data_IF_277089381141
#
_entry.id   IF_277089381141
#
_cell.length_a   1.000
_cell.length_b   1.000
_cell.length_c   1.000
_cell.angle_alpha   90.00
_cell.angle_beta   90.00
_cell.angle_gamma   90.00
#
_symmetry.space_group_name_H-M   'P 1'
#
loop_
_entity.id
_entity.type
_entity.pdbx_description
1 polymer ?
#
# COMPACT_ATOMS: atom_id res chain seq x y z
N UNK A 1 -14.68 -24.15 -42.16
CA UNK A 1 -13.49 -24.28 -42.20
C UNK A 1 -12.35 -25.12 -40.93
N UNK A 2 -12.52 -26.14 -40.93
CA UNK A 2 -11.71 -27.51 -41.41
C UNK A 2 -10.19 -27.06 -41.07
N UNK A 3 -9.72 -28.39 -40.94
CA UNK A 3 -8.45 -28.83 -40.99
C UNK A 3 -8.04 -28.27 -39.23
N UNK A 4 -7.54 -29.09 -38.27
CA UNK A 4 -6.56 -30.66 -38.25
C UNK A 4 -5.15 -29.89 -38.12
N UNK A 5 -4.05 -30.90 -37.35
CA UNK A 5 -3.36 -31.79 -37.23
C UNK A 5 -2.73 -32.20 -36.38
N UNK A 6 -2.62 -33.17 -35.61
CA UNK A 6 -1.38 -34.05 -35.41
C UNK A 6 -1.15 -33.34 -33.57
N UNK A 7 -1.21 -34.07 -32.36
CA UNK A 7 -0.71 -35.34 -32.12
C UNK A 7 1.08 -35.22 -32.22
N UNK A 8 1.50 -34.83 -30.62
CA UNK A 8 2.86 -35.55 -29.75
C UNK A 8 1.89 -36.55 -28.69
N UNK A 9 1.97 -37.73 -29.25
CA UNK A 9 1.82 -38.72 -28.35
C UNK A 9 3.47 -39.05 -27.45
N UNK A 10 2.96 -39.83 -26.66
CA UNK A 10 3.70 -40.19 -25.63
C UNK A 10 5.38 -40.09 -25.22
N UNK A 11 5.37 -40.08 -24.07
CA UNK A 11 6.40 -41.01 -22.90
C UNK A 11 5.86 -40.94 -21.46
N UNK A 12 4.80 -41.87 -21.25
CA UNK A 12 4.81 -42.52 -19.97
C UNK A 12 6.10 -42.86 -19.60
N UNK A 13 6.63 -42.93 -18.25
CA UNK A 13 7.02 -43.75 -16.90
C UNK A 13 7.44 -43.13 -15.92
N UNK A 14 8.25 -43.98 -14.49
CA UNK A 14 7.75 -42.69 -13.62
C UNK A 14 9.41 -43.06 -12.41
N UNK A 15 9.62 -42.22 -11.92
CA UNK A 15 10.45 -42.14 -10.98
C UNK A 15 10.12 -41.49 -9.54
N UNK A 16 9.48 -41.62 -8.82
CA UNK A 16 9.46 -41.08 -7.32
C UNK A 16 10.74 -40.33 -7.07
N UNK A 17 11.04 -39.28 -6.64
CA UNK A 17 11.85 -38.75 -6.64
C UNK A 17 11.33 -37.59 -4.85
N UNK A 18 11.57 -38.36 -4.23
CA UNK A 18 12.04 -38.05 -2.93
C UNK A 18 10.96 -36.51 -2.03
N UNK A 19 9.98 -37.19 -1.64
CA UNK A 19 9.78 -36.06 -0.25
C UNK A 19 10.64 -35.06 0.40
N UNK A 20 10.70 -34.16 -0.20
CA UNK A 20 11.40 -32.90 0.66
C UNK A 20 10.57 -32.10 1.54
N UNK A 21 10.52 -32.84 2.43
CA UNK A 21 9.95 -31.71 3.47
C UNK A 21 10.19 -30.45 4.19
N UNK A 22 9.59 -29.38 4.19
CA UNK A 22 9.53 -28.47 5.45
C UNK A 22 10.48 -27.68 4.79
N UNK A 23 10.22 -26.40 4.25
CA UNK A 23 10.99 -25.45 5.33
C UNK A 23 9.61 -24.00 5.06
N UNK A 24 8.74 -24.20 4.73
CA UNK A 24 7.70 -23.04 4.73
C UNK A 24 7.94 -22.16 6.05
N UNK A 25 8.49 -21.03 5.81
CA UNK A 25 9.27 -20.31 6.55
C UNK A 25 8.13 -18.94 6.02
N UNK A 26 6.82 -19.44 6.45
CA UNK A 26 6.09 -18.20 6.46
C UNK A 26 5.97 -17.01 7.66
N UNK A 27 7.05 -16.27 7.15
CA UNK A 27 7.08 -14.73 7.57
C UNK A 27 6.23 -14.01 7.27
N UNK A 28 5.39 -14.29 8.62
CA UNK A 28 4.35 -12.84 8.46
C UNK A 28 4.78 -11.97 9.38
N UNK A 29 6.00 -11.29 8.81
CA UNK A 29 6.35 -10.64 9.81
C UNK A 29 5.61 -9.14 9.22
N UNK A 30 4.74 -8.74 10.07
CA UNK A 30 3.93 -8.04 10.49
C UNK A 30 4.60 -6.20 10.52
N UNK A 31 5.84 -5.90 9.78
CA UNK A 31 6.53 -4.81 9.88
C UNK A 31 5.51 -3.56 9.39
N UNK A 32 6.08 -2.48 10.42
CA UNK A 32 5.24 -0.62 10.16
C UNK A 32 5.95 -0.69 8.63
N UNK A 33 7.52 -0.85 8.07
CA UNK A 33 7.57 -0.97 7.19
C UNK A 33 6.80 -1.29 5.97
N UNK A 34 6.27 -2.61 6.23
CA UNK A 34 5.34 -3.13 4.83
C UNK A 34 4.10 -2.92 4.70
N UNK A 35 3.62 -2.53 5.87
CA UNK A 35 1.95 -2.03 6.23
C UNK A 35 2.32 -0.29 5.86
N UNK A 36 3.12 0.32 6.05
CA UNK A 36 3.01 1.70 6.10
C UNK A 36 4.49 2.18 5.50
N UNK A 37 4.74 1.79 4.12
CA UNK A 37 6.10 2.10 3.11
C UNK A 37 6.80 3.60 3.38
N UNK A 38 7.93 3.46 3.74
CA UNK A 38 8.43 4.97 3.42
C UNK A 38 8.23 5.86 1.52
N UNK A 39 7.70 7.08 1.65
CA UNK A 39 7.66 7.22 0.20
C UNK A 39 8.53 6.99 -0.58
N UNK A 40 7.97 6.60 -1.82
CA UNK A 40 9.13 6.96 -3.04
C UNK A 40 8.61 7.68 -4.07
N UNK A 41 9.30 7.82 -5.20
CA UNK A 41 9.06 8.34 -7.08
C UNK A 41 7.89 8.02 -6.76
N UNK A 42 7.11 6.76 -6.81
CA UNK A 42 6.07 6.08 -7.87
C UNK A 42 4.82 7.39 -6.83
N UNK A 43 4.81 7.00 -5.42
CA UNK A 43 3.94 7.88 -4.57
C UNK A 43 4.23 9.24 -4.36
N UNK A 44 5.20 10.01 -4.83
CA UNK A 44 5.63 11.55 -5.19
C UNK A 44 4.92 11.81 -6.52
N UNK A 45 4.74 11.15 -7.32
CA UNK A 45 4.07 11.34 -8.59
C UNK A 45 2.91 11.12 -8.49
N UNK A 46 1.83 10.13 -7.31
CA UNK A 46 0.22 9.79 -7.34
C UNK A 46 0.23 11.50 -6.62
N UNK A 47 1.10 11.79 -5.59
CA UNK A 47 0.86 13.02 -5.12
C UNK A 47 0.42 14.64 -5.73
N UNK A 48 1.75 14.44 -6.63
CA UNK A 48 1.62 15.66 -7.52
C UNK A 48 0.30 15.80 -8.72
N UNK A 49 -0.27 14.51 -9.24
CA UNK A 49 -1.25 14.65 -9.92
C UNK A 49 -2.51 15.53 -8.98
N UNK A 50 -2.04 15.27 -7.82
CA UNK A 50 -3.74 16.04 -7.19
C UNK A 50 -3.36 17.63 -6.51
N UNK A 51 -1.59 17.85 -6.40
CA UNK A 51 -1.26 19.25 -5.95
C UNK A 51 0.30 18.85 -6.25
N UNK A 52 0.59 19.62 -7.34
CA UNK A 52 2.23 19.76 -8.05
C UNK A 52 2.80 20.15 -6.94
N UNK A 53 2.66 21.34 -6.24
CA UNK A 53 3.30 21.46 -5.42
C UNK A 53 4.15 20.66 -3.52
N UNK A 54 3.45 19.42 -3.91
CA UNK A 54 4.10 18.61 -2.98
C UNK A 54 5.52 18.26 -3.09
N UNK A 55 6.01 17.90 -2.10
CA UNK A 55 7.71 17.43 -2.39
C UNK A 55 7.24 16.29 -1.75
N UNK A 56 8.49 15.56 -1.93
CA UNK A 56 9.37 14.31 -1.18
C UNK A 56 9.12 14.36 0.57
N UNK A 57 9.57 15.66 1.30
CA UNK A 57 9.20 16.01 2.03
C UNK A 57 8.41 16.30 3.06
N UNK A 58 7.43 16.77 2.57
CA UNK A 58 5.87 16.81 2.67
C UNK A 58 5.60 15.36 2.86
N UNK A 59 5.79 14.08 1.78
CA UNK A 59 5.52 13.04 2.24
C UNK A 59 6.01 12.29 3.43
N UNK A 60 7.24 12.69 3.27
CA UNK A 60 8.36 11.98 4.54
C UNK A 60 7.49 12.43 6.10
N UNK A 61 7.63 13.91 6.06
CA UNK A 61 6.46 14.26 7.31
C UNK A 61 5.35 13.87 7.18
N UNK A 62 4.66 13.44 6.28
CA UNK A 62 3.15 13.16 6.87
C UNK A 62 3.63 11.78 7.37
N UNK A 63 4.08 10.84 6.65
CA UNK A 63 4.14 9.50 6.93
C UNK A 63 4.38 9.32 8.33
N UNK A 64 5.59 10.69 8.91
CA UNK A 64 5.87 10.37 10.37
C UNK A 64 4.97 10.53 11.31
N UNK A 65 4.53 11.69 10.71
CA UNK A 65 3.25 12.09 11.48
C UNK A 65 2.38 11.00 11.64
N UNK A 66 1.92 10.14 10.71
CA UNK A 66 0.83 9.19 10.61
C UNK A 66 1.36 8.23 11.11
N UNK A 67 2.68 7.42 11.80
CA UNK A 67 3.38 6.49 12.51
C UNK A 67 3.12 7.05 14.04
N UNK A 68 3.56 8.03 14.57
CA UNK A 68 3.75 9.00 15.72
C UNK A 68 2.28 9.71 16.34
N UNK A 69 1.96 10.06 15.88
CA UNK A 69 0.94 11.75 15.90
C UNK A 69 -0.42 10.73 15.90
N UNK A 70 -1.13 10.23 14.85
CA UNK A 70 -2.03 9.59 14.23
C UNK A 70 -2.12 8.06 15.47
N UNK A 71 -1.50 7.71 16.14
CA UNK A 71 -1.08 6.48 16.97
C UNK A 71 -1.05 6.64 18.55
N UNK A 72 -1.53 8.31 18.41
CA UNK A 72 -1.37 8.52 20.34
C UNK A 72 -2.13 8.18 20.74
N UNK A 73 -3.40 7.96 20.36
CA UNK A 73 -5.08 7.42 20.64
C UNK A 73 -5.55 6.39 20.67
N UNK A 74 -5.01 5.76 19.24
CA UNK A 74 -5.27 3.98 19.05
C UNK A 74 -4.62 3.93 18.41
N UNK A 75 -4.85 2.76 17.41
CA UNK A 75 -3.36 2.34 16.23
C UNK A 75 -3.54 2.91 15.06
N UNK A 76 -3.18 2.80 14.69
CA UNK A 76 -2.94 3.40 12.89
C UNK A 76 -4.14 2.43 12.35
N UNK A 77 -4.81 3.15 11.45
CA UNK A 77 -5.76 2.30 10.44
C UNK A 77 -5.22 1.92 9.34
N UNK A 78 -5.57 0.90 8.78
CA UNK A 78 -5.13 0.51 7.64
C UNK A 78 -5.20 1.98 6.73
N UNK A 79 -4.69 2.34 5.98
CA UNK A 79 -5.00 3.05 4.53
C UNK A 79 -5.87 2.71 4.28
N UNK A 80 -5.87 0.93 3.27
CA UNK A 80 -6.34 0.45 2.08
C UNK A 80 -7.62 0.06 3.28
N UNK A 81 -7.94 0.16 4.55
CA UNK A 81 -9.54 -0.32 4.84
C UNK A 81 -10.18 1.63 4.48
N UNK A 82 -10.32 1.84 4.51
CA UNK A 82 -11.13 3.15 3.91
C UNK A 82 -11.55 3.65 2.42
N UNK A 83 -12.47 3.41 1.76
CA UNK A 83 -12.10 4.47 0.55
C UNK A 83 -11.69 5.87 0.74
N UNK A 84 -11.42 6.48 -0.53
CA UNK A 84 -10.63 7.56 -0.96
C UNK A 84 -11.73 9.06 -0.30
N UNK A 85 -13.12 8.29 -0.24
CA UNK A 85 -13.84 9.26 0.42
C UNK A 85 -14.39 9.33 1.28
N UNK A 86 -14.11 7.83 1.95
CA UNK A 86 -14.13 8.04 3.63
C UNK A 86 -12.70 9.21 4.20
N UNK A 87 -11.77 8.22 3.72
CA UNK A 87 -10.40 9.40 4.42
C UNK A 87 -10.69 10.61 3.79
N UNK A 88 -11.34 11.13 3.23
CA UNK A 88 -11.51 13.38 3.26
C UNK A 88 -12.20 13.56 4.06
N UNK A 89 -13.29 13.21 5.11
CA UNK A 89 -13.92 12.81 6.17
C UNK A 89 -12.93 12.77 7.32
N UNK A 90 -12.49 11.36 7.29
CA UNK A 90 -11.31 11.00 8.58
C UNK A 90 -10.50 11.73 8.78
N UNK A 91 -10.08 12.27 7.82
CA UNK A 91 -8.68 13.54 8.42
C UNK A 91 -9.02 14.42 8.64
N UNK A 92 -9.96 15.28 7.93
CA UNK A 92 -10.01 16.76 9.00
C UNK A 92 -10.34 16.57 9.85
N UNK A 93 -11.23 15.34 10.99
CA UNK A 93 -11.68 14.98 12.24
C UNK A 93 -10.12 14.28 12.86
N UNK A 94 -10.01 13.61 12.73
CA UNK A 94 -8.52 13.14 13.44
C UNK A 94 -7.42 14.08 13.14
N UNK A 95 -7.01 15.27 12.22
CA UNK A 95 -6.39 16.29 12.34
C UNK A 95 -6.56 17.01 12.94
N UNK A 96 -7.80 17.29 13.20
CA UNK A 96 -8.42 18.42 14.48
C UNK A 96 -8.08 17.93 16.23
N UNK A 97 -8.32 16.63 16.11
CA UNK A 97 -8.37 15.60 17.61
C UNK A 97 -6.57 15.85 17.77
N UNK A 98 -5.74 15.67 16.92
CA UNK A 98 -4.28 15.87 17.14
C UNK A 98 -3.50 16.90 17.36
N UNK A 99 -4.60 17.96 17.02
CA UNK A 99 -4.27 19.24 17.56
C UNK A 99 -3.16 19.88 16.00
N UNK A 100 -3.58 19.20 14.72
CA UNK A 100 -2.05 19.76 13.60
C UNK A 100 -2.48 21.29 13.54
N UNK A 101 -1.35 21.62 13.09
CA UNK A 101 -1.12 23.16 12.42
C UNK A 101 -1.29 22.79 10.90
N UNK A 102 -1.95 23.76 10.04
CA UNK A 102 -2.16 23.64 8.78
C UNK A 102 -1.03 23.00 8.27
N UNK A 103 0.40 23.13 7.95
CA UNK A 103 1.22 21.91 7.34
C UNK A 103 1.24 20.75 8.05
N UNK A 104 1.02 20.28 9.32
CA UNK A 104 1.07 19.24 9.80
C UNK A 104 -0.28 18.25 9.10
N UNK A 105 -1.65 18.93 9.26
CA UNK A 105 -2.40 18.65 8.25
C UNK A 105 -2.54 18.22 6.87
N UNK A 106 -1.73 18.73 6.60
CA UNK A 106 -1.72 19.12 4.85
C UNK A 106 -0.72 18.02 4.70
N UNK A 107 0.33 17.59 5.28
CA UNK A 107 1.67 16.84 5.07
C UNK A 107 1.38 15.22 5.16
N UNK A 108 0.25 15.26 6.45
CA UNK A 108 -0.61 13.49 6.97
C UNK A 108 -1.59 13.32 5.51
N UNK A 109 -2.35 14.60 5.30
CA UNK A 109 -3.26 14.10 4.14
C UNK A 109 -2.66 13.62 2.77
N UNK A 110 -1.76 14.32 2.86
CA UNK A 110 -0.82 13.92 1.40
C UNK A 110 -0.16 12.62 1.37
N UNK A 111 -0.18 12.18 2.41
CA UNK A 111 0.57 11.03 2.56
C UNK A 111 -0.69 9.92 2.61
N UNK A 112 -1.40 9.85 3.04
CA UNK A 112 -2.90 8.96 3.26
C UNK A 112 -3.33 8.91 2.22
N UNK A 113 -3.90 10.35 1.21
CA UNK A 113 -4.75 10.17 0.38
C UNK A 113 -3.68 9.54 -0.98
N UNK A 114 -2.17 10.00 -1.29
CA UNK A 114 -1.70 9.46 -2.60
C UNK A 114 -1.68 7.86 -2.05
N UNK A 115 -1.27 7.44 -1.09
CA UNK A 115 -1.32 5.91 -1.01
C UNK A 115 -2.37 5.66 -0.97
N UNK A 116 -3.67 5.90 -0.69
CA UNK A 116 -4.89 5.01 -1.00
C UNK A 116 -5.29 5.13 -2.47
N UNK A 117 -4.78 5.81 -3.30
CA UNK A 117 -5.26 6.35 -4.91
C UNK A 117 -4.11 5.28 -5.58
N UNK A 118 -2.90 5.07 -5.13
CA UNK A 118 -2.00 4.35 -5.31
C UNK A 118 -2.30 2.96 -5.58
N UNK A 119 -2.62 2.43 -3.87
CA UNK A 119 -3.55 1.24 -3.70
C UNK A 119 -4.70 0.28 -4.89
N UNK A 120 -6.13 2.04 -4.38
CA UNK A 120 -6.89 1.78 -5.80
C UNK A 120 -6.65 1.26 -7.13
N UNK A 121 -5.24 2.06 -7.75
CA UNK A 121 -5.07 1.72 -9.07
C UNK A 121 -4.39 0.51 -8.97
N UNK A 122 -3.47 -0.24 -8.34
CA UNK A 122 -2.99 -1.82 -8.14
C UNK A 122 -3.81 -2.55 -7.81
N UNK A 123 -5.14 -2.27 -7.27
CA UNK A 123 -6.53 -3.29 -7.47
C UNK A 123 -6.99 -3.18 -9.01
N UNK A 124 -6.75 -2.51 -9.85
CA UNK A 124 -7.69 -2.57 -11.01
C UNK A 124 -6.68 -2.79 -12.45
N UNK A 125 -5.51 -3.25 -11.85
CA UNK A 125 -4.71 -3.98 -13.13
C UNK A 125 -4.63 -5.61 -12.70
#
# INVERSE_FOLDING_TARGET
MIHDCQLFANRALPTLFLVSAGLLVSACTDNLITRFPPPDVALLQQAQQADPAITMADLDHGRKLYLTNCTACHSAEPIGRYSLSDWQVILPDMSAESKFNAKQGRDVSAYVLSYRRMLAQQSTR
#
